data_IF_774698486948
#
_entry.id   IF_774698486948
#
_cell.length_a   1.000
_cell.length_b   1.000
_cell.length_c   1.000
_cell.angle_alpha   90.00
_cell.angle_beta   90.00
_cell.angle_gamma   90.00
#
_symmetry.space_group_name_H-M   'P 1'
#
loop_
_entity.id
_entity.type
_entity.pdbx_description
1 polymer ?
#
# COMPACT_ATOMS: atom_id res chain seq x y z
N UNK A 1 4.12 -19.96 23.20
CA UNK A 1 2.61 -19.65 24.31
C UNK A 1 1.87 -18.08 24.04
N UNK A 2 0.85 -18.63 23.59
CA UNK A 2 0.30 -17.12 23.01
C UNK A 2 0.37 -16.41 21.13
N UNK A 3 1.02 -17.09 21.04
CA UNK A 3 1.26 -16.54 19.85
C UNK A 3 1.82 -17.94 18.79
N UNK A 4 1.10 -19.26 18.86
CA UNK A 4 1.63 -20.45 18.74
C UNK A 4 0.46 -20.77 16.82
N UNK A 5 -0.90 -19.75 17.01
CA UNK A 5 -0.98 -20.08 15.94
C UNK A 5 0.10 -19.44 14.56
N UNK A 6 0.92 -18.41 15.22
CA UNK A 6 2.39 -18.12 14.07
C UNK A 6 3.09 -19.23 14.30
N UNK A 7 3.84 -19.60 15.18
CA UNK A 7 4.86 -20.33 15.27
C UNK A 7 4.17 -21.89 14.28
N UNK A 8 2.74 -22.04 14.78
CA UNK A 8 2.02 -23.17 13.79
C UNK A 8 1.78 -23.29 12.21
N UNK A 9 1.45 -21.58 12.07
CA UNK A 9 1.27 -21.67 10.62
C UNK A 9 2.52 -21.72 9.75
N UNK A 10 4.12 -21.01 10.45
CA UNK A 10 4.91 -21.40 9.80
C UNK A 10 4.91 -22.79 9.34
N UNK A 11 5.12 -23.40 10.10
CA UNK A 11 5.05 -24.78 10.03
C UNK A 11 4.11 -25.68 8.99
N UNK A 12 2.61 -25.01 9.08
CA UNK A 12 1.50 -25.72 8.42
C UNK A 12 1.93 -25.11 7.12
N UNK A 13 2.23 -23.69 6.71
CA UNK A 13 2.52 -23.42 5.47
C UNK A 13 3.71 -24.21 4.43
N UNK A 14 4.67 -24.54 5.48
CA UNK A 14 5.95 -25.43 5.13
C UNK A 14 5.18 -27.07 4.48
N UNK A 15 4.57 -27.57 5.66
CA UNK A 15 4.33 -29.24 5.30
C UNK A 15 3.25 -29.33 4.25
N UNK A 16 2.29 -28.24 4.55
CA UNK A 16 1.30 -27.92 2.94
C UNK A 16 1.73 -27.51 2.03
N UNK A 17 2.77 -27.56 1.74
CA UNK A 17 3.36 -27.05 0.90
C UNK A 17 3.91 -28.57 0.07
N UNK A 18 4.61 -29.30 1.35
CA UNK A 18 5.25 -30.82 1.14
C UNK A 18 3.98 -31.67 0.69
N UNK A 19 2.89 -31.20 0.92
CA UNK A 19 1.70 -32.22 0.12
C UNK A 19 0.95 -32.62 1.37
N UNK A 20 1.05 -31.92 2.48
CA UNK A 20 -0.19 -31.88 3.74
C UNK A 20 -1.47 -32.04 3.07
N UNK A 21 -2.92 -32.94 3.02
CA UNK A 21 -4.07 -32.56 2.29
C UNK A 21 -5.00 -31.54 3.18
N UNK A 22 -4.96 -31.67 4.69
CA UNK A 22 -5.60 -30.72 5.51
C UNK A 22 -4.79 -30.47 6.61
N UNK A 23 -4.89 -29.05 7.04
CA UNK A 23 -4.15 -28.92 8.08
C UNK A 23 -4.97 -28.45 9.86
N UNK A 24 -5.12 -28.94 10.68
CA UNK A 24 -5.51 -28.77 11.90
C UNK A 24 -5.15 -27.21 12.58
N UNK A 25 -6.22 -26.17 12.48
CA UNK A 25 -5.43 -24.74 13.35
C UNK A 25 -5.21 -24.78 14.65
N UNK A 26 -4.63 -24.17 14.60
CA UNK A 26 -3.82 -23.81 16.28
C UNK A 26 -4.16 -21.96 16.31
N UNK A 27 -4.79 -21.76 17.97
CA UNK A 27 -5.48 -20.72 18.23
C UNK A 27 -4.18 -20.20 18.98
N UNK A 28 -4.09 -18.66 19.29
CA UNK A 28 -3.45 -17.67 19.57
C UNK A 28 -3.73 -18.27 21.32
N UNK A 29 -4.85 -19.11 21.97
CA UNK A 29 -4.68 -19.28 23.05
C UNK A 29 -4.14 -20.95 24.04
N UNK A 30 -3.32 -21.53 22.37
CA UNK A 30 -3.04 -22.89 22.62
C UNK A 30 -2.03 -23.02 23.79
N UNK A 31 -1.91 -23.71 24.78
CA UNK A 31 -1.21 -24.34 25.54
C UNK A 31 -1.91 -23.35 27.09
N UNK A 32 -2.95 -22.43 26.83
CA UNK A 32 -3.07 -21.07 27.71
C UNK A 32 -4.45 -21.35 28.35
N UNK A 33 -5.26 -22.17 27.54
CA UNK A 33 -6.85 -21.94 27.88
C UNK A 33 -8.08 -22.40 26.54
N UNK A 34 -8.97 -22.31 27.03
CA UNK A 34 -10.05 -22.64 26.26
C UNK A 34 -9.93 -21.39 25.18
N UNK A 35 -10.01 -21.24 23.70
CA UNK A 35 -10.36 -20.21 22.91
C UNK A 35 -11.43 -19.64 22.85
N UNK A 36 -11.64 -18.23 22.82
CA UNK A 36 -12.83 -17.23 22.58
C UNK A 36 -13.38 -17.46 20.88
N UNK A 37 -14.89 -16.55 20.89
CA UNK A 37 -14.82 -16.10 19.52
C UNK A 37 -13.76 -15.50 18.39
N UNK A 38 -12.68 -14.44 19.17
CA UNK A 38 -12.24 -13.88 18.45
C UNK A 38 -10.81 -14.72 18.27
N UNK A 39 -10.29 -15.90 19.38
CA UNK A 39 -9.39 -16.40 18.91
C UNK A 39 -9.18 -17.31 17.90
N UNK A 40 -10.62 -17.71 17.91
CA UNK A 40 -10.74 -19.07 16.77
C UNK A 40 -11.02 -17.94 15.30
N UNK A 41 -11.52 -16.73 14.95
CA UNK A 41 -11.17 -16.00 13.99
C UNK A 41 -9.61 -16.23 13.13
N UNK A 42 -9.03 -15.74 14.15
CA UNK A 42 -7.75 -15.43 14.38
C UNK A 42 -7.04 -16.60 13.60
N UNK A 43 -7.31 -17.82 14.38
CA UNK A 43 -6.82 -18.96 13.98
C UNK A 43 -7.16 -19.75 12.83
N UNK A 44 -8.52 -19.30 12.66
CA UNK A 44 -9.12 -19.69 10.87
C UNK A 44 -8.04 -18.72 10.00
N UNK A 45 -8.17 -17.55 9.85
CA UNK A 45 -7.76 -16.51 8.78
C UNK A 45 -6.01 -16.99 9.18
N UNK A 46 -5.43 -17.15 9.72
CA UNK A 46 -3.93 -17.73 9.81
C UNK A 46 -3.35 -18.66 9.17
N UNK A 47 -4.43 -20.00 9.32
CA UNK A 47 -4.55 -21.35 8.88
C UNK A 47 -4.98 -21.01 7.01
N UNK A 48 -6.16 -20.43 7.00
CA UNK A 48 -6.30 -20.22 5.65
C UNK A 48 -5.27 -19.30 4.74
N UNK A 49 -4.69 -18.43 5.30
CA UNK A 49 -2.92 -17.86 4.67
C UNK A 49 -2.14 -18.87 4.62
N UNK A 50 -2.07 -19.51 5.42
CA UNK A 50 -1.43 -20.91 5.96
C UNK A 50 -1.19 -21.96 4.11
N UNK A 51 -2.42 -22.37 4.53
CA UNK A 51 -3.09 -23.25 3.31
C UNK A 51 -2.93 -22.43 1.96
N UNK A 52 -3.32 -21.12 1.64
CA UNK A 52 -3.23 -20.85 0.24
C UNK A 52 -1.92 -20.43 -0.22
N UNK A 53 -0.65 -20.13 0.98
CA UNK A 53 0.82 -20.37 0.62
C UNK A 53 0.87 -21.03 -0.14
N UNK A 54 0.96 -21.89 0.98
CA UNK A 54 0.97 -23.76 0.24
C UNK A 54 0.79 -23.74 -1.02
N UNK A 55 -0.76 -23.33 -1.23
CA UNK A 55 -1.05 -23.90 -2.60
C UNK A 55 -0.56 -22.81 -3.98
N UNK A 56 0.36 -21.66 -3.17
CA UNK A 56 1.06 -20.85 -4.01
C UNK A 56 2.11 -21.27 -4.23
N UNK A 57 3.24 -22.00 -3.25
CA UNK A 57 4.47 -22.78 -3.86
C UNK A 57 3.77 -23.95 -4.59
N UNK A 58 2.88 -24.77 -4.30
CA UNK A 58 2.52 -26.20 -5.00
C UNK A 58 2.17 -25.60 -6.55
N UNK A 59 2.20 -24.23 -6.74
CA UNK A 59 1.70 -23.92 -8.44
C UNK A 59 0.51 -24.21 -8.93
N UNK A 60 -0.45 -24.33 -7.58
CA UNK A 60 -2.11 -24.90 -7.90
C UNK A 60 -3.11 -23.73 -8.84
N UNK A 61 -3.59 -24.23 -9.59
CA UNK A 61 -3.94 -23.11 -11.12
C UNK A 61 -4.49 -22.06 -10.83
N UNK A 62 -5.48 -22.11 -9.86
CA UNK A 62 -6.22 -20.74 -9.26
C UNK A 62 -5.60 -19.97 -8.33
N UNK A 63 -4.87 -20.27 -7.62
CA UNK A 63 -3.75 -19.42 -6.26
C UNK A 63 -3.67 -18.42 -6.41
N UNK A 64 -2.71 -18.12 -7.61
CA UNK A 64 -2.19 -16.74 -8.20
C UNK A 64 -3.12 -15.91 -8.79
N UNK A 65 -4.19 -16.52 -9.18
CA UNK A 65 -5.50 -15.33 -9.89
C UNK A 65 -5.53 -14.66 -8.27
N UNK A 66 -5.82 -14.83 -7.41
CA UNK A 66 -6.16 -14.31 -6.02
C UNK A 66 -5.37 -13.05 -6.01
N UNK A 67 -4.06 -13.54 -5.82
CA UNK A 67 -2.79 -12.34 -5.22
C UNK A 67 -3.25 -11.49 -6.60
N UNK A 68 -2.98 -11.79 -7.70
CA UNK A 68 -3.16 -10.99 -8.96
C UNK A 68 -4.64 -9.55 -8.95
N UNK A 69 -5.24 -10.27 -8.64
CA UNK A 69 -6.74 -9.28 -8.27
C UNK A 69 -6.52 -8.97 -7.22
N UNK A 70 -6.27 -9.05 -6.54
CA UNK A 70 -5.60 -8.16 -5.01
C UNK A 70 -4.35 -7.36 -5.44
N UNK A 71 -3.42 -7.85 -5.80
CA UNK A 71 -2.34 -6.69 -6.42
C UNK A 71 -2.71 -5.95 -7.22
N UNK A 72 -3.42 -6.04 -8.35
CA UNK A 72 -3.81 -5.20 -9.28
C UNK A 72 -5.12 -3.98 -8.65
N UNK A 73 -6.02 -4.89 -7.62
CA UNK A 73 -6.56 -3.40 -6.88
C UNK A 73 -5.86 -2.67 -6.03
N UNK A 74 -5.09 -2.72 -5.28
CA UNK A 74 -4.13 -2.31 -4.77
C UNK A 74 -3.41 -0.91 -5.05
N UNK A 75 -2.69 -1.43 -6.85
CA UNK A 75 -1.82 -0.83 -7.33
C UNK A 75 -2.92 0.38 -7.90
N UNK A 76 -4.02 0.02 -8.08
CA UNK A 76 -5.28 0.78 -8.80
C UNK A 76 -5.86 1.22 -8.24
N UNK A 77 -5.77 1.59 -6.81
CA UNK A 77 -6.19 2.37 -6.05
C UNK A 77 -7.57 1.89 -5.58
N UNK A 78 -7.64 0.56 -6.10
CA UNK A 78 -9.83 0.16 -5.79
C UNK A 78 -9.83 -0.24 -4.48
N UNK A 79 -9.46 0.73 -3.47
CA UNK A 79 -9.76 0.22 -2.07
C UNK A 79 -10.49 -0.89 -1.26
N UNK A 80 -12.27 -0.52 -1.85
CA UNK A 80 -13.56 -1.25 -1.72
C UNK A 80 -12.94 -2.89 -2.41
N UNK A 81 -12.60 -2.84 -3.59
CA UNK A 81 -12.11 -3.91 -4.30
C UNK A 81 -10.82 -5.04 -3.59
N UNK A 82 -9.61 -4.31 -2.96
CA UNK A 82 -8.93 -4.83 -2.04
C UNK A 82 -9.24 -5.27 -0.82
N UNK A 83 -10.12 -4.76 -0.31
CA UNK A 83 -10.90 -4.75 1.30
C UNK A 83 -11.36 -6.38 0.87
N UNK A 84 -12.42 -6.28 -0.23
CA UNK A 84 -13.20 -7.31 -0.62
C UNK A 84 -12.49 -8.89 -0.85
N UNK A 85 -11.25 -8.69 -1.31
CA UNK A 85 -10.63 -9.59 -1.78
C UNK A 85 -9.22 -9.97 -0.34
N UNK A 86 -9.49 -9.59 0.62
CA UNK A 86 -8.68 -9.76 1.77
C UNK A 86 -9.34 -11.20 2.44
N UNK A 87 -8.53 -11.94 3.43
CA UNK A 87 -9.13 -12.84 3.75
C UNK A 87 -10.02 -12.71 4.95
N UNK A 88 -10.15 -11.03 5.07
CA UNK A 88 -10.07 -10.90 6.30
C UNK A 88 -10.72 -9.29 5.99
N UNK A 89 -12.07 -9.03 5.19
CA UNK A 89 -12.59 -7.59 4.73
C UNK A 89 -12.44 -6.51 5.63
N UNK A 90 -13.41 -7.43 6.83
CA UNK A 90 -13.63 -6.18 7.83
C UNK A 90 -12.53 -5.54 8.70
N UNK A 91 -11.45 -5.68 9.06
CA UNK A 91 -10.27 -6.04 9.65
C UNK A 91 -9.79 -5.10 8.46
N UNK A 92 -9.46 -5.44 6.96
CA UNK A 92 -8.63 -4.69 6.37
C UNK A 92 -9.02 -3.27 6.04
N UNK A 93 -10.01 -3.09 6.22
CA UNK A 93 -10.94 -1.68 6.01
C UNK A 93 -11.07 -1.09 7.12
N UNK A 94 -11.24 -1.75 8.36
CA UNK A 94 -10.92 -1.44 9.73
C UNK A 94 -9.45 -0.02 9.95
N UNK A 95 -8.31 -0.94 9.90
CA UNK A 95 -7.01 -0.50 9.61
C UNK A 95 -6.78 0.54 8.80
N UNK A 96 -7.43 0.60 7.59
CA UNK A 96 -7.42 1.98 6.76
C UNK A 96 -7.85 3.47 7.63
N UNK A 97 -8.92 2.66 8.12
CA UNK A 97 -9.88 3.67 8.75
C UNK A 97 -10.00 4.08 9.75
N UNK A 98 -8.70 3.77 10.90
CA UNK A 98 -8.64 4.24 11.62
C UNK A 98 -7.57 5.22 11.66
N UNK A 99 -7.12 5.70 10.58
CA UNK A 99 -6.45 6.89 9.90
C UNK A 99 -6.89 7.46 8.55
N UNK A 100 -7.55 7.16 7.99
CA UNK A 100 -8.39 8.25 6.90
C UNK A 100 -9.47 7.67 7.11
N UNK A 101 -10.60 7.85 7.31
CA UNK A 101 -12.08 7.26 7.79
C UNK A 101 -12.80 7.72 6.83
N UNK A 102 -12.38 9.11 6.38
CA UNK A 102 -13.82 9.88 5.51
C UNK A 102 -13.96 8.80 3.67
N UNK A 103 -15.23 8.87 3.39
CA UNK A 103 -15.00 7.96 2.29
C UNK A 103 -14.58 7.92 1.11
N UNK A 104 -14.48 9.71 0.78
CA UNK A 104 -13.07 10.08 -0.43
C UNK A 104 -11.42 9.04 -0.10
N UNK A 105 -11.43 9.32 0.66
CA UNK A 105 -10.13 8.70 1.14
C UNK A 105 -10.15 6.98 0.51
N UNK A 106 -11.44 6.60 0.01
CA UNK A 106 -11.50 4.87 -0.43
C UNK A 106 -11.39 5.04 -2.67
N UNK A 107 -10.73 6.41 -2.36
CA UNK A 107 -10.85 6.69 -3.96
C UNK A 107 -9.12 7.67 -4.39
N UNK A 108 -8.92 7.74 -2.89
CA UNK A 108 -7.78 8.12 -2.95
C UNK A 108 -6.38 7.44 -3.45
N UNK A 109 -5.37 8.03 -4.30
CA UNK A 109 -4.49 7.17 -4.58
C UNK A 109 -3.12 7.04 -3.81
N UNK A 110 -3.55 7.38 -2.56
CA UNK A 110 -2.45 6.79 -1.28
C UNK A 110 -3.38 6.27 -0.15
N UNK A 111 -2.19 5.92 0.89
CA UNK A 111 -2.61 5.40 2.38
C UNK A 111 -1.82 6.50 3.32
N UNK A 112 -2.28 6.79 4.50
CA UNK A 112 -1.60 7.29 5.70
C UNK A 112 0.27 7.10 5.78
N UNK A 113 0.57 5.78 5.18
CA UNK A 113 1.82 5.56 5.02
C UNK A 113 2.32 6.50 4.55
N UNK A 114 2.79 6.85 3.77
CA UNK A 114 3.42 7.21 2.54
C UNK A 114 2.94 9.21 2.05
N UNK A 115 1.75 9.45 2.05
CA UNK A 115 0.73 10.35 1.90
C UNK A 115 0.88 10.59 0.62
N UNK A 116 0.42 11.78 -0.31
CA UNK A 116 -0.38 12.01 -1.58
C UNK A 116 1.25 12.28 -2.05
N UNK A 117 2.22 12.70 -1.87
CA UNK A 117 3.38 12.90 -2.50
C UNK A 117 4.32 11.80 -2.26
N UNK A 118 4.63 10.88 -1.20
CA UNK A 118 5.64 9.30 -1.18
C UNK A 118 4.51 8.41 -1.67
N UNK A 119 3.58 7.95 -2.34
CA UNK A 119 3.42 6.98 -2.55
C UNK A 119 3.45 6.14 -4.24
N UNK A 120 4.62 5.22 -3.54
CA UNK A 120 5.31 4.57 -4.44
C UNK A 120 4.29 4.08 -5.97
N UNK A 121 3.44 3.74 -5.61
CA UNK A 121 2.60 3.19 -6.61
C UNK A 121 2.03 4.53 -7.49
N UNK A 122 1.54 5.49 -6.64
CA UNK A 122 1.35 6.49 -7.53
C UNK A 122 2.76 7.55 -8.50
N UNK A 123 3.57 7.82 -7.95
CA UNK A 123 4.76 7.90 -8.51
C UNK A 123 5.27 7.04 -9.87
N UNK A 124 4.70 5.71 -9.71
CA UNK A 124 4.95 4.66 -10.45
C UNK A 124 3.24 4.71 -11.90
N UNK A 125 2.85 4.97 -11.38
CA UNK A 125 1.79 5.14 -12.85
C UNK A 125 2.16 6.78 -13.33
N UNK A 126 2.44 8.18 -12.47
CA UNK A 126 2.72 9.40 -13.51
C UNK A 126 4.41 9.40 -13.70
N UNK A 127 5.09 8.11 -13.91
CA UNK A 127 5.99 7.75 -14.62
C UNK A 127 5.33 7.27 -15.82
N UNK A 128 5.09 5.95 -15.66
CA UNK A 128 4.62 5.57 -17.13
C UNK A 128 3.39 6.11 -17.73
N UNK A 129 2.97 7.34 -17.24
CA UNK A 129 2.04 8.23 -18.01
C UNK A 129 2.79 9.16 -19.12
N UNK A 130 3.98 9.81 -18.26
CA UNK A 130 4.81 10.53 -18.91
C UNK A 130 5.47 9.58 -19.92
N UNK A 131 6.29 8.48 -19.99
CA UNK A 131 6.66 7.70 -21.01
C UNK A 131 5.83 7.31 -22.20
N UNK A 132 4.28 7.40 -21.85
CA UNK A 132 3.54 7.13 -22.65
C UNK A 132 3.24 8.50 -23.78
N UNK A 133 3.21 9.53 -22.70
CA UNK A 133 3.40 10.73 -23.88
C UNK A 133 4.21 11.10 -24.38
N UNK A 134 5.43 10.77 -24.00
CA UNK A 134 7.25 10.98 -24.93
C UNK A 134 6.99 10.28 -25.94
N UNK A 135 6.68 8.97 -25.88
CA UNK A 135 6.53 7.95 -26.77
C UNK A 135 5.89 8.52 -28.03
N UNK A 136 4.37 9.08 -27.69
CA UNK A 136 3.61 9.57 -28.48
C UNK A 136 3.70 11.19 -29.35
N UNK A 137 5.29 11.56 -29.00
CA UNK A 137 5.72 12.84 -29.88
C UNK A 137 4.75 14.32 -28.51
N UNK A 138 4.43 13.78 -27.98
CA UNK A 138 3.81 15.08 -27.38
C UNK A 138 4.53 15.79 -26.20
N UNK A 139 5.08 16.64 -26.43
CA UNK A 139 6.30 17.13 -25.43
C UNK A 139 5.41 17.21 -23.82
N UNK A 140 6.02 16.41 -23.19
CA UNK A 140 5.81 16.16 -21.63
C UNK A 140 5.93 16.94 -20.55
N UNK A 141 5.33 17.26 -19.54
CA UNK A 141 5.86 17.86 -18.48
C UNK A 141 6.49 17.29 -17.73
N UNK A 142 7.69 18.09 -16.67
CA UNK A 142 8.51 17.51 -15.94
C UNK A 142 7.77 16.54 -14.70
N UNK A 143 8.34 15.42 -14.06
CA UNK A 143 8.11 14.67 -13.50
C UNK A 143 7.69 14.70 -11.90
N UNK A 144 8.03 15.96 -11.52
CA UNK A 144 8.27 16.45 -9.63
C UNK A 144 6.72 16.62 -9.45
N UNK A 145 6.36 16.18 -7.99
CA UNK A 145 5.41 17.11 -7.28
C UNK A 145 5.35 18.87 -6.89
N UNK A 146 3.97 19.15 -7.75
CA UNK A 146 4.39 20.25 -7.46
C UNK A 146 3.90 20.70 -5.85
N UNK A 147 4.58 21.33 -5.43
CA UNK A 147 4.68 21.57 -3.67
C UNK A 147 3.30 23.01 -3.54
N UNK A 148 2.17 22.79 -3.45
CA UNK A 148 1.15 23.49 -2.85
C UNK A 148 0.06 23.91 -3.87
N UNK A 149 -1.05 22.92 -3.55
CA UNK A 149 -2.71 23.38 -3.31
C UNK A 149 -3.20 22.23 -2.91
N UNK A 150 -4.17 22.36 -1.62
CA UNK A 150 -4.82 21.68 -1.20
C UNK A 150 -6.49 21.34 -2.49
N UNK A 151 -6.51 20.17 -1.94
CA UNK A 151 -7.80 19.49 -3.16
C UNK A 151 -9.41 19.62 -2.36
N UNK A 152 -10.29 20.44 -3.34
CA UNK A 152 -11.57 20.70 -2.74
C UNK A 152 -12.34 20.04 -3.90
N UNK A 153 -13.68 19.65 -4.15
CA UNK A 153 -13.63 18.88 -5.19
C UNK A 153 -15.23 19.82 -6.17
N UNK A 154 -14.61 20.54 -7.15
CA UNK A 154 -15.40 21.13 -7.94
C UNK A 154 -15.09 20.71 -9.70
N UNK A 155 -15.64 20.11 -10.40
CA UNK A 155 -16.43 20.36 -11.80
C UNK A 155 -15.64 21.90 -12.83
N UNK A 156 -15.32 21.39 -14.24
CA UNK A 156 -15.37 21.58 -15.46
C UNK A 156 -15.08 23.06 -15.52
N UNK A 157 -14.19 23.44 -16.14
CA UNK A 157 -13.97 24.77 -16.60
C UNK A 157 -12.36 24.44 -17.04
N UNK A 158 -12.10 24.62 -18.65
CA UNK A 158 -10.60 24.84 -19.04
C UNK A 158 -10.18 26.59 -18.89
N UNK A 159 -9.95 26.68 -18.04
CA UNK A 159 -9.14 27.87 -18.10
C UNK A 159 -7.41 27.46 -17.79
N UNK A 160 -6.72 28.20 -18.71
CA UNK A 160 -5.57 28.41 -19.18
C UNK A 160 -4.70 29.05 -17.95
N UNK A 161 -4.42 27.89 -17.17
CA UNK A 161 -3.22 29.38 -15.98
C UNK A 161 -1.70 28.97 -16.34
N UNK A 162 -1.65 30.36 -17.21
CA UNK A 162 -0.35 30.70 -17.21
C UNK A 162 0.48 30.76 -16.31
N UNK A 163 1.73 29.72 -15.97
CA UNK A 163 2.81 29.44 -15.01
C UNK A 163 3.41 27.80 -15.08
N UNK A 164 3.29 27.86 -16.61
CA UNK A 164 4.50 26.83 -16.92
C UNK A 164 6.07 26.46 -16.03
N UNK A 165 6.15 26.33 -14.56
CA UNK A 165 7.42 26.12 -13.92
C UNK A 165 8.26 26.06 -15.12
N UNK A 166 9.47 26.27 -15.53
CA UNK A 166 10.07 26.01 -16.41
C UNK A 166 11.34 25.34 -15.36
N UNK A 167 12.04 24.19 -16.24
CA UNK A 167 12.81 22.97 -15.46
C UNK A 167 13.76 23.74 -15.04
N UNK A 168 14.29 24.73 -15.04
CA UNK A 168 15.27 25.99 -14.68
C UNK A 168 14.72 26.28 -13.42
N UNK A 169 13.46 26.59 -12.98
CA UNK A 169 13.01 26.40 -11.60
C UNK A 169 12.77 25.74 -10.60
N UNK A 170 13.04 24.55 -11.13
CA UNK A 170 13.29 23.24 -9.93
C UNK A 170 14.40 23.22 -9.94
N UNK A 171 15.04 23.77 -10.94
CA UNK A 171 16.84 23.22 -10.54
C UNK A 171 17.13 24.26 -9.63
N UNK A 172 17.23 25.42 -9.95
CA UNK A 172 17.58 26.33 -8.41
C UNK A 172 16.49 26.38 -7.53
N UNK A 173 15.34 25.69 -6.93
CA UNK A 173 14.77 25.16 -5.78
C UNK A 173 15.23 23.97 -5.08
N UNK A 174 15.93 23.31 -6.17
CA UNK A 174 16.89 22.32 -5.64
C UNK A 174 18.10 22.72 -4.99
N UNK A 175 18.91 23.35 -5.48
CA UNK A 175 20.03 24.05 -5.35
C UNK A 175 19.82 24.90 -4.04
N UNK A 176 18.76 25.38 -3.72
CA UNK A 176 18.61 26.79 -2.92
C UNK A 176 18.08 25.22 -1.70
N UNK A 177 17.47 24.57 -1.50
CA UNK A 177 17.52 23.14 -0.48
C UNK A 177 18.51 22.46 -0.23
N UNK A 178 19.65 22.48 -1.27
CA UNK A 178 21.14 21.63 -0.75
C UNK A 178 21.46 22.92 -0.42
N UNK A 179 22.15 23.59 -0.87
CA UNK A 179 22.40 25.41 0.35
C UNK A 179 21.63 25.13 1.90
N UNK A 180 20.40 25.31 1.61
CA UNK A 180 20.18 25.14 3.06
C UNK A 180 20.41 23.91 3.88
N UNK A 181 20.16 22.49 3.17
CA UNK A 181 20.94 21.48 3.50
C UNK A 181 22.35 21.80 4.17
N UNK A 182 23.66 22.06 3.59
CA UNK A 182 24.69 22.05 4.11
C UNK A 182 24.74 23.21 5.06
N UNK A 183 24.33 24.30 4.59
CA UNK A 183 23.88 25.37 6.29
C UNK A 183 23.04 25.28 7.57
N UNK A 184 23.05 24.25 7.30
CA UNK A 184 21.81 23.68 8.46
C UNK A 184 22.78 22.77 9.04
N UNK A 185 23.69 22.27 8.70
CA UNK A 185 24.87 21.11 9.20
C UNK A 185 24.73 20.04 8.92
N UNK A 186 23.85 19.70 7.84
CA UNK A 186 23.79 18.09 6.70
C UNK A 186 23.53 17.47 7.49
N UNK A 187 22.41 17.73 8.62
CA UNK A 187 21.79 16.88 9.39
C UNK A 187 20.16 16.56 8.99
N UNK A 188 20.32 15.58 9.00
CA UNK A 188 18.91 14.65 8.09
C UNK A 188 17.91 15.01 9.31
N UNK A 189 18.29 14.97 10.10
CA UNK A 189 17.20 15.65 11.30
C UNK A 189 17.02 16.92 12.56
N UNK A 190 16.46 17.88 11.90
CA UNK A 190 16.57 19.19 12.72
C UNK A 190 16.20 18.98 13.91
N UNK A 191 16.61 19.28 15.08
CA UNK A 191 15.92 19.61 16.54
C UNK A 191 14.41 20.37 16.45
N UNK A 192 13.46 19.90 16.55
CA UNK A 192 12.23 21.02 16.78
C UNK A 192 12.42 22.47 17.25
N UNK A 193 11.95 23.69 16.44
CA UNK A 193 12.59 24.82 17.22
C UNK A 193 11.81 25.01 19.12
N UNK A 194 12.55 25.27 19.56
CA UNK A 194 12.17 25.49 21.19
C UNK A 194 11.10 26.67 21.17
#
# INVERSE_FOLDING_TARGET
PGYDHITSGIGAAMIGWFGTAMLCYVTPKEHLGLPDRDDVKVGVVTYKLAAHAADLAKGHPAARLHDDALSRARFEFRWRDQFNLSLDPDTAEAFHDQTLPAEGAKTAHFCSMCGPKFCSMKITQEVREFARLQEQGAGAPSPLPQAGEGDSPAASGVRAVEGVLDGRDAEAGMAEMSKRFHEEGGELYLPAAE
#
